data_IF_139163242196
#
_entry.id   IF_139163242196
#
_cell.length_a   1.000
_cell.length_b   1.000
_cell.length_c   1.000
_cell.angle_alpha   90.00
_cell.angle_beta   90.00
_cell.angle_gamma   90.00
#
_symmetry.space_group_name_H-M   'P 1'
#
loop_
_entity.id
_entity.type
_entity.pdbx_description
1 polymer ?
#
# COMPACT_ATOMS: atom_id res chain seq x y z
N UNK A 1 -17.48 -17.34 -8.06
CA UNK A 1 -17.23 -15.90 -8.65
C UNK A 1 -15.86 -14.89 -7.61
N UNK A 2 -16.97 -14.59 -6.26
CA UNK A 2 -16.47 -13.15 -5.72
C UNK A 2 -14.74 -13.18 -5.49
N UNK A 3 -14.24 -14.43 -5.04
CA UNK A 3 -13.22 -14.43 -4.82
C UNK A 3 -12.09 -14.21 -5.77
N UNK A 4 -12.59 -15.20 -6.53
CA UNK A 4 -11.65 -15.26 -8.19
C UNK A 4 -11.58 -13.50 -8.70
N UNK A 5 -12.39 -12.95 -8.28
CA UNK A 5 -12.79 -11.78 -9.44
C UNK A 5 -11.70 -10.00 -8.40
N UNK A 6 -11.32 -10.93 -6.61
CA UNK A 6 -10.57 -10.17 -6.36
C UNK A 6 -9.30 -10.71 -6.39
N UNK A 7 -8.70 -11.71 -6.99
CA UNK A 7 -7.64 -12.25 -6.67
C UNK A 7 -6.40 -10.98 -7.66
N UNK A 8 -6.45 -10.21 -8.28
CA UNK A 8 -6.10 -9.65 -9.09
C UNK A 8 -5.89 -8.32 -8.33
N UNK A 9 -6.69 -7.73 -7.32
CA UNK A 9 -6.49 -6.45 -6.77
C UNK A 9 -6.08 -6.32 -5.78
N UNK A 10 -5.75 -8.05 -4.91
CA UNK A 10 -5.50 -8.47 -3.85
C UNK A 10 -3.62 -9.07 -4.26
N UNK A 11 -3.90 -9.18 -5.25
CA UNK A 11 -2.11 -9.69 -5.93
C UNK A 11 -1.15 -7.68 -6.04
N UNK A 12 -2.01 -7.04 -6.41
CA UNK A 12 -1.44 -5.74 -6.51
C UNK A 12 -1.15 -5.11 -5.08
N UNK A 13 -1.99 -5.24 -4.10
CA UNK A 13 -1.71 -4.76 -2.71
C UNK A 13 -0.73 -5.83 -2.26
N UNK A 14 -0.73 -6.90 -2.27
CA UNK A 14 0.35 -7.59 -1.79
C UNK A 14 1.79 -6.55 -2.38
N UNK A 15 1.98 -6.72 -3.67
CA UNK A 15 3.32 -6.32 -3.91
C UNK A 15 3.21 -4.73 -3.68
N UNK A 16 1.99 -4.12 -3.45
CA UNK A 16 2.07 -2.71 -2.81
C UNK A 16 2.52 -2.63 -1.29
N UNK A 17 1.98 -3.54 -0.46
CA UNK A 17 2.77 -3.79 0.89
C UNK A 17 4.34 -3.94 0.90
N UNK A 18 4.98 -4.66 -0.18
CA UNK A 18 6.66 -4.96 -0.04
C UNK A 18 7.57 -3.77 -0.83
N UNK A 19 6.73 -2.89 -1.23
CA UNK A 19 7.28 -1.43 -1.55
C UNK A 19 7.37 -0.57 -0.30
N UNK A 20 9.05 -0.49 -0.32
CA UNK A 20 9.68 0.42 0.73
C UNK A 20 9.12 1.76 1.26
N UNK A 21 8.07 2.20 1.86
CA UNK A 21 6.74 3.41 1.81
C UNK A 21 7.47 4.03 3.64
N UNK A 22 7.07 4.75 3.81
CA UNK A 22 6.79 5.27 5.16
C UNK A 22 6.38 4.33 5.94
N UNK A 23 5.38 3.35 5.91
CA UNK A 23 4.42 2.43 6.81
C UNK A 23 5.87 1.21 7.10
N UNK A 24 6.25 0.66 6.14
CA UNK A 24 7.45 -0.27 5.75
C UNK A 24 8.38 0.42 6.64
N UNK A 25 8.86 1.38 6.32
CA UNK A 25 10.26 2.15 6.93
C UNK A 25 9.67 2.06 9.00
N UNK A 26 9.00 2.57 9.22
CA UNK A 26 8.36 2.67 9.70
C UNK A 26 8.35 1.80 11.36
N UNK A 27 7.47 0.43 10.44
CA UNK A 27 7.78 -0.82 11.27
C UNK A 27 9.01 -1.40 11.51
N UNK A 28 9.66 -1.16 10.57
CA UNK A 28 11.08 -2.05 10.85
C UNK A 28 12.00 -0.81 11.67
N UNK A 29 11.74 -0.02 11.54
CA UNK A 29 12.11 0.90 12.64
C UNK A 29 12.15 0.86 14.22
N UNK A 30 10.74 0.76 14.47
CA UNK A 30 9.99 0.80 15.46
C UNK A 30 10.25 -1.11 15.82
N UNK A 31 10.50 -1.84 14.83
CA UNK A 31 10.90 -3.26 15.21
C UNK A 31 11.97 -3.24 15.67
N UNK A 32 13.02 -2.43 15.35
CA UNK A 32 14.90 -2.87 15.76
C UNK A 32 15.10 -1.54 17.02
N UNK A 33 14.38 -0.91 17.41
CA UNK A 33 14.53 -0.06 18.12
C UNK A 33 13.66 -0.15 19.65
N UNK A 34 12.17 -0.77 19.61
CA UNK A 34 11.27 -1.38 20.34
C UNK A 34 11.45 -2.02 20.78
N UNK A 35 11.87 -3.41 19.40
CA UNK A 35 11.76 -4.74 19.47
C UNK A 35 10.35 -4.99 19.11
N UNK A 36 10.03 -6.57 18.75
CA UNK A 36 9.20 -7.28 17.70
C UNK A 36 7.81 -6.96 18.10
N UNK A 37 7.48 -7.30 19.56
CA UNK A 37 5.77 -6.52 19.91
C UNK A 37 5.52 -5.25 19.70
N UNK A 38 6.45 -4.04 19.02
CA UNK A 38 5.94 -3.17 19.58
C UNK A 38 5.90 -2.57 17.50
N UNK A 39 6.67 -3.59 16.90
CA UNK A 39 6.78 -3.72 15.40
C UNK A 39 5.23 -4.16 15.23
N UNK A 40 4.84 -5.47 16.06
CA UNK A 40 3.49 -6.21 15.71
C UNK A 40 2.49 -5.19 15.55
N UNK A 41 2.53 -4.48 16.83
CA UNK A 41 1.46 -3.21 17.13
C UNK A 41 1.61 -2.31 16.29
N UNK A 42 2.65 -2.16 15.68
CA UNK A 42 2.76 -1.08 13.91
C UNK A 42 1.91 -2.02 12.60
N UNK A 43 1.95 -3.21 13.18
CA UNK A 43 1.31 -4.19 11.72
C UNK A 43 0.13 -4.00 12.10
N UNK A 44 -0.63 -3.68 13.27
CA UNK A 44 -1.93 -4.38 13.59
C UNK A 44 -2.69 -2.77 13.36
N UNK A 45 -1.83 -1.57 13.59
CA UNK A 45 -2.20 -0.15 13.17
C UNK A 45 -2.06 -0.02 11.68
N UNK A 46 -1.69 -0.64 10.82
CA UNK A 46 -1.41 -0.71 9.12
C UNK A 46 -2.44 -1.75 8.91
N UNK A 47 -2.99 -2.67 9.14
CA UNK A 47 -3.86 -3.61 8.74
C UNK A 47 -5.42 -2.97 9.32
N UNK A 48 -5.70 -2.01 10.71
CA UNK A 48 -6.68 -1.37 10.97
C UNK A 48 -6.71 0.11 10.15
N UNK A 49 -5.73 0.60 9.32
CA UNK A 49 -5.91 1.58 8.72
C UNK A 49 -5.81 1.27 6.94
N UNK A 50 -5.66 0.60 7.20
CA UNK A 50 -5.86 -0.47 5.51
C UNK A 50 -7.07 -0.78 5.02
N UNK A 51 -7.78 -1.11 6.30
CA UNK A 51 -9.25 -1.69 6.51
C UNK A 51 -9.98 -0.35 6.26
N UNK A 52 -10.02 0.48 7.01
CA UNK A 52 -10.47 2.43 7.23
C UNK A 52 -10.38 2.79 5.97
N UNK A 53 -9.56 2.78 5.16
CA UNK A 53 -9.43 3.24 4.05
C UNK A 53 -10.25 2.39 3.11
N UNK A 54 -10.18 1.29 3.19
CA UNK A 54 -10.72 0.78 1.95
C UNK A 54 -12.30 0.33 2.20
N UNK A 55 -12.79 0.44 3.28
CA UNK A 55 -14.04 0.93 3.70
C UNK A 55 -14.66 2.04 3.34
N UNK A 56 -13.95 3.30 3.60
CA UNK A 56 -14.11 4.74 3.01
C UNK A 56 -14.30 5.01 1.72
N UNK A 57 -13.13 4.78 0.89
CA UNK A 57 -12.89 4.59 -0.73
C UNK A 57 -14.15 3.82 -1.31
N UNK A 58 -13.68 2.84 -1.39
CA UNK A 58 -15.13 1.85 -1.56
C UNK A 58 -16.41 2.21 -1.74
N UNK A 59 -16.94 2.46 -0.83
CA UNK A 59 -18.56 2.94 -0.32
C UNK A 59 -18.45 4.31 -1.34
N UNK A 60 -17.56 5.51 -1.13
CA UNK A 60 -17.48 6.53 -1.77
C UNK A 60 -17.55 6.47 -3.43
N UNK A 61 -16.91 5.41 -3.33
CA UNK A 61 -16.83 5.09 -5.00
C UNK A 61 -17.70 4.17 -5.90
N UNK A 62 -18.44 3.19 -5.26
CA UNK A 62 -19.77 2.82 -5.66
C UNK A 62 -20.61 3.61 -5.37
N UNK A 63 -20.67 4.85 -4.65
CA UNK A 63 -21.97 5.97 -4.80
C UNK A 63 -21.61 6.68 -5.91
N UNK A 64 -20.14 6.94 -5.91
CA UNK A 64 -20.00 8.20 -6.98
C UNK A 64 -19.80 7.38 -8.31
N UNK A 65 -19.52 6.05 -8.38
CA UNK A 65 -19.79 5.50 -9.72
C UNK A 65 -21.25 5.43 -10.35
N UNK A 66 -22.15 5.37 -9.29
CA UNK A 66 -23.46 5.23 -9.55
C UNK A 66 -24.18 6.23 -10.04
N UNK A 67 -24.09 7.48 -9.33
CA UNK A 67 -24.67 8.99 -9.67
C UNK A 67 -24.16 9.43 -11.10
N UNK A 68 -22.67 9.39 -11.35
CA UNK A 68 -21.85 9.70 -11.78
C UNK A 68 -20.99 8.89 -12.94
N UNK A 69 -21.72 8.07 -14.00
CA UNK A 69 -20.75 7.06 -14.95
C UNK A 69 -19.58 7.61 -14.96
N UNK A 70 -19.51 8.97 -15.72
CA UNK A 70 -18.40 9.69 -16.38
C UNK A 70 -17.23 9.76 -15.29
N UNK A 71 -17.75 9.88 -14.55
CA UNK A 71 -16.47 9.54 -13.27
C UNK A 71 -15.35 8.20 -13.04
N UNK A 72 -15.74 7.35 -13.57
CA UNK A 72 -15.11 5.62 -14.03
C UNK A 72 -13.93 6.36 -14.73
N UNK A 73 -13.83 7.13 -15.64
CA UNK A 73 -13.08 7.64 -17.21
C UNK A 73 -12.22 8.61 -16.19
N UNK A 74 -12.98 9.43 -15.75
CA UNK A 74 -11.65 10.76 -14.84
C UNK A 74 -10.68 9.43 -14.09
N UNK A 75 -11.79 8.91 -12.86
CA UNK A 75 -10.68 8.57 -11.91
C UNK A 75 -10.00 7.54 -12.61
N UNK A 76 -10.07 6.81 -13.49
CA UNK A 76 -9.29 6.00 -14.78
C UNK A 76 -8.00 6.56 -15.20
N UNK A 77 -8.23 8.01 -15.99
CA UNK A 77 -7.25 8.70 -16.19
C UNK A 77 -6.37 9.43 -15.24
N UNK A 78 -6.97 10.02 -14.00
CA UNK A 78 -6.32 10.29 -13.02
C UNK A 78 -5.10 8.94 -12.31
N UNK A 79 -5.79 7.80 -11.79
CA UNK A 79 -5.06 6.67 -11.86
C UNK A 79 -3.90 6.32 -12.76
N UNK A 80 -3.92 6.59 -14.13
CA UNK A 80 -3.06 6.41 -14.99
C UNK A 80 -2.13 7.18 -15.10
N UNK A 81 -2.10 8.33 -14.29
CA UNK A 81 -1.16 9.74 -14.64
C UNK A 81 -0.30 9.52 -13.31
N UNK A 82 -0.97 9.59 -12.38
CA UNK A 82 -0.56 9.04 -11.11
C UNK A 82 0.69 7.95 -10.47
N UNK A 83 0.36 6.72 -11.44
CA UNK A 83 0.79 5.32 -12.10
C UNK A 83 1.97 5.82 -12.95
N UNK A 84 2.28 6.79 -13.62
CA UNK A 84 3.62 7.18 -13.94
C UNK A 84 3.99 8.12 -13.35
N UNK A 85 3.52 9.02 -12.54
CA UNK A 85 4.54 9.78 -11.67
C UNK A 85 4.72 9.54 -10.59
N UNK A 86 4.35 8.07 -9.71
CA UNK A 86 5.39 7.28 -9.06
C UNK A 86 5.87 6.26 -9.40
N UNK A 87 5.76 5.32 -10.79
CA UNK A 87 6.59 4.43 -11.16
C UNK A 87 7.75 5.55 -11.56
N UNK A 88 7.90 6.54 -12.16
CA UNK A 88 9.06 7.33 -12.41
C UNK A 88 9.92 7.75 -11.02
N UNK A 89 8.96 8.19 -10.00
CA UNK A 89 9.80 8.21 -8.97
C UNK A 89 10.09 6.94 -8.14
N UNK A 90 9.79 5.95 -8.46
CA UNK A 90 9.96 4.59 -7.90
C UNK A 90 11.94 4.40 -8.57
N UNK A 91 11.66 4.80 -9.66
CA UNK A 91 12.53 4.36 -10.57
C UNK A 91 13.88 5.38 -9.80
N UNK A 92 13.74 6.47 -9.78
CA UNK A 92 14.48 7.25 -9.18
C UNK A 92 14.84 7.73 -7.94
N UNK A 93 14.09 6.74 -7.21
CA UNK A 93 14.88 6.17 -5.69
C UNK A 93 15.99 5.02 -5.65
N UNK A 94 15.52 3.84 -6.78
CA UNK A 94 16.06 2.92 -7.16
C UNK A 94 17.51 3.19 -7.99
N UNK A 95 17.67 4.54 -8.09
CA UNK A 95 19.13 5.09 -8.76
C UNK A 95 19.39 5.91 -7.57
N UNK A 96 18.61 6.32 -6.48
CA UNK A 96 19.38 7.05 -5.32
C UNK A 96 20.52 6.45 -4.55
N UNK A 97 21.13 7.01 -3.92
CA UNK A 97 22.02 6.17 -2.72
C UNK A 97 20.34 5.41 -1.66
N UNK A 98 20.91 4.47 -1.30
CA UNK A 98 20.09 3.64 0.10
C UNK A 98 19.75 4.58 0.89
N UNK A 99 18.89 4.60 1.49
CA UNK A 99 18.13 4.75 2.46
C UNK A 99 18.63 4.01 3.91
N UNK A 100 19.48 4.77 4.60
CA UNK A 100 19.88 4.40 6.13
C UNK A 100 18.44 4.35 6.93
N UNK A 101 17.94 3.26 7.57
CA UNK A 101 16.90 2.63 8.47
C UNK A 101 17.79 2.92 10.05
N UNK A 102 17.51 3.73 10.48
CA UNK A 102 17.65 4.34 11.85
C UNK A 102 16.96 3.65 12.94
N UNK A 103 17.20 2.95 14.38
CA UNK A 103 16.16 2.20 14.75
C UNK A 103 15.49 3.32 15.60
N UNK A 104 14.40 3.24 15.77
CA UNK A 104 13.51 4.11 16.34
C UNK A 104 13.87 4.15 17.89
N UNK A 105 13.67 5.67 18.61
CA UNK A 105 13.77 5.32 20.09
C UNK A 105 13.03 4.85 20.78
N UNK A 106 13.35 3.86 22.03
CA UNK A 106 11.95 2.92 22.66
C UNK A 106 10.73 3.26 22.68
N UNK A 107 9.69 2.24 22.63
CA UNK A 107 8.70 3.42 22.80
C UNK A 107 7.60 2.63 23.43
N UNK A 108 6.77 3.02 24.28
CA UNK A 108 5.72 1.67 24.78
C UNK A 108 4.75 1.35 23.38
N UNK A 109 4.28 0.59 23.71
CA UNK A 109 3.34 -0.82 22.35
C UNK A 109 1.96 0.32 21.88
N UNK A 110 1.53 0.73 22.58
CA UNK A 110 0.15 2.08 22.14
C UNK A 110 0.90 3.35 21.79
N UNK A 111 2.08 3.59 21.93
CA UNK A 111 2.73 4.64 21.26
C UNK A 111 3.07 4.43 20.16
N UNK A 112 3.46 3.31 19.61
CA UNK A 112 3.93 2.80 18.58
C UNK A 112 2.91 2.23 17.39
N UNK A 113 1.60 2.20 17.76
CA UNK A 113 0.41 1.95 17.17
C UNK A 113 -0.50 3.05 16.62
N UNK A 114 -0.55 4.05 17.65
CA UNK A 114 -0.87 5.12 17.23
C UNK A 114 -0.32 6.00 16.09
N UNK A 115 1.27 6.11 16.72
CA UNK A 115 2.05 6.72 15.55
C UNK A 115 1.84 5.86 13.79
N UNK A 116 1.93 4.67 14.21
CA UNK A 116 1.96 3.74 12.65
C UNK A 116 0.54 3.94 12.15
N UNK A 117 -0.71 4.19 12.86
CA UNK A 117 -2.12 4.48 12.58
C UNK A 117 -2.17 5.57 11.65
N UNK A 118 -1.68 6.84 12.25
CA UNK A 118 -1.44 8.38 11.87
C UNK A 118 -0.88 7.99 10.45
N UNK A 119 0.57 7.70 10.42
CA UNK A 119 1.18 7.66 9.75
C UNK A 119 0.69 6.63 8.21
N UNK A 120 -0.43 5.80 8.60
CA UNK A 120 -1.04 4.89 7.54
C UNK A 120 -2.22 5.90 7.07
N UNK A 121 -2.90 6.87 8.26
CA UNK A 121 -4.11 7.88 7.16
C UNK A 121 -3.32 8.61 7.01
N UNK A 122 -2.12 9.31 6.80
CA UNK A 122 -1.56 10.30 6.22
C UNK A 122 -0.62 10.37 5.19
N UNK A 123 -0.71 8.78 4.64
CA UNK A 123 0.30 8.44 3.30
C UNK A 123 -0.09 8.83 2.58
N UNK A 124 0.46 9.45 1.42
CA UNK A 124 0.26 9.67 0.44
C UNK A 124 0.33 9.18 -0.52
N UNK A 125 1.29 7.53 -0.17
CA UNK A 125 1.36 6.64 -0.90
C UNK A 125 0.12 5.63 -0.94
N UNK A 126 -1.03 5.61 0.25
CA UNK A 126 -1.90 4.72 0.35
C UNK A 126 -2.98 5.56 -0.12
N UNK A 127 -3.55 6.72 0.00
CA UNK A 127 -4.11 7.62 -0.68
C UNK A 127 -4.02 7.33 -2.29
N UNK A 128 -2.97 7.29 -3.02
CA UNK A 128 -2.62 6.78 -4.36
C UNK A 128 -2.73 5.43 -4.96
N UNK A 129 -2.46 4.67 -3.92
CA UNK A 129 -3.03 3.20 -4.19
C UNK A 129 -4.09 3.30 -4.37
N UNK A 130 -4.77 3.72 -3.50
CA UNK A 130 -6.51 3.32 -3.39
C UNK A 130 -7.13 3.71 -5.32
N UNK A 131 -6.38 4.86 -4.94
CA UNK A 131 -6.89 5.76 -6.44
C UNK A 131 -6.66 4.67 -7.95
N UNK A 132 -5.28 4.20 -7.71
CA UNK A 132 -4.95 2.74 -8.45
C UNK A 132 -5.80 1.85 -8.57
N UNK A 133 -6.02 1.45 -6.83
CA UNK A 133 -7.10 0.00 -7.22
C UNK A 133 -8.63 0.12 -7.60
N UNK A 134 -8.76 1.52 -7.33
CA UNK A 134 -10.80 1.85 -7.78
C UNK A 134 -10.43 1.94 -9.25
N UNK A 135 -8.89 2.73 -9.70
CA UNK A 135 -8.81 2.66 -11.49
C UNK A 135 -9.16 1.30 -12.29
N UNK A 136 -8.17 0.54 -11.63
CA UNK A 136 -7.69 -0.20 -12.00
C UNK A 136 -8.84 -1.81 -11.75
N UNK A 137 -9.34 -1.62 -10.59
CA UNK A 137 -10.11 -2.78 -10.35
C UNK A 137 -11.60 -2.12 -9.94
N UNK A 138 -12.83 -1.86 -10.74
CA UNK A 138 -13.47 -1.24 -10.42
C UNK A 138 -14.46 -1.98 -9.68
N UNK A 139 -14.12 -4.08 -9.86
CA UNK A 139 -15.20 -4.94 -9.37
C UNK A 139 -15.23 -4.84 -7.79
N UNK A 140 -13.74 -4.35 -7.55
CA UNK A 140 -14.12 -4.01 -6.16
C UNK A 140 -15.13 -2.80 -5.30
N UNK A 141 -15.67 -2.20 -5.86
CA UNK A 141 -16.50 -1.50 -5.55
C UNK A 141 -18.17 -1.94 -6.11
N UNK A 142 -18.23 -2.49 -6.98
CA UNK A 142 -19.06 -3.05 -7.33
C UNK A 142 -20.45 -3.39 -6.87
N UNK A 143 -20.48 -4.20 -5.38
CA UNK A 143 -22.04 -4.60 -4.72
C UNK A 143 -21.06 -4.13 -3.27
N UNK A 144 -21.89 -4.83 -1.93
CA UNK A 144 -21.59 -4.87 -0.65
C UNK A 144 -20.84 -5.79 -0.16
N UNK A 145 -20.89 -7.28 -0.60
CA UNK A 145 -20.27 -8.06 -0.56
C UNK A 145 -18.58 -7.93 -1.04
N UNK A 146 -18.58 -7.42 -2.47
CA UNK A 146 -17.10 -7.36 -2.73
C UNK A 146 -16.48 -6.27 -2.27
N UNK A 147 -17.31 -5.30 -1.58
CA UNK A 147 -16.58 -3.75 -0.64
C UNK A 147 -16.04 -4.50 0.69
N UNK A 148 -17.27 -4.76 1.42
CA UNK A 148 -16.54 -6.12 2.50
C UNK A 148 -15.79 -7.03 2.63
N UNK A 149 -15.73 -7.65 1.54
CA UNK A 149 -14.63 -8.92 1.70
C UNK A 149 -13.32 -8.27 1.14
N UNK A 150 -13.56 -7.54 -0.14
CA UNK A 150 -12.08 -7.21 -0.15
C UNK A 150 -11.54 -5.98 0.79
N UNK A 151 -12.37 -5.38 1.43
CA UNK A 151 -11.89 -4.38 2.59
C UNK A 151 -10.95 -5.35 3.82
N UNK A 152 -11.71 -6.73 4.09
CA UNK A 152 -11.48 -6.82 5.39
C UNK A 152 -9.87 -7.97 5.00
N UNK A 153 -10.28 -8.42 3.81
CA UNK A 153 -8.94 -9.15 2.88
C UNK A 153 -7.84 -8.51 2.67
N UNK A 154 -7.87 -7.26 2.12
CA UNK A 154 -6.92 -5.59 2.54
C UNK A 154 -6.21 -5.32 3.55
N UNK A 155 -7.18 -5.26 4.82
CA UNK A 155 -6.59 -5.60 5.96
C UNK A 155 -5.69 -6.42 6.35
N UNK A 156 -6.26 -7.41 6.27
CA UNK A 156 -5.43 -8.81 7.00
C UNK A 156 -3.88 -8.83 6.15
N UNK A 157 -4.16 -8.95 4.97
CA UNK A 157 -2.90 -8.69 3.82
C UNK A 157 -1.97 -7.61 3.99
N UNK A 158 -2.43 -6.37 4.56
CA UNK A 158 -1.38 -5.49 5.24
C UNK A 158 -1.20 -5.46 6.44
N UNK A 159 -1.92 -6.11 7.28
CA UNK A 159 -1.53 -6.59 8.88
C UNK A 159 0.05 -7.95 8.85
N UNK A 160 -0.66 -8.95 7.79
CA UNK A 160 0.09 -9.65 7.75
C UNK A 160 2.08 -9.52 7.43
N UNK A 161 1.66 -8.73 6.23
CA UNK A 161 2.75 -7.93 5.50
C UNK A 161 3.91 -7.44 6.46
N UNK A 162 3.05 -6.80 7.12
CA UNK A 162 3.69 -5.52 8.44
C UNK A 162 4.46 -6.42 9.38
N UNK A 163 3.30 -7.56 9.52
CA UNK A 163 4.02 -8.38 10.94
C UNK A 163 5.08 -9.35 10.22
N UNK A 164 5.41 -9.82 8.82
CA UNK A 164 6.26 -11.00 8.28
C UNK A 164 7.83 -9.32 8.55
N UNK A 165 7.59 -7.62 8.46
CA UNK A 165 8.41 -6.85 8.40
C UNK A 165 8.79 -6.60 10.10
N UNK A 166 8.20 -6.78 10.55
CA UNK A 166 8.20 -6.12 12.25
C UNK A 166 9.18 -7.68 12.66
N UNK A 167 8.86 -9.20 12.36
CA UNK A 167 9.25 -10.48 13.06
C UNK A 167 10.88 -10.62 12.26
N UNK A 168 11.26 -10.25 10.27
CA UNK A 168 11.96 -10.91 9.80
C UNK A 168 12.84 -9.76 10.51
N UNK A 169 12.52 -8.18 10.42
CA UNK A 169 13.30 -7.06 11.07
C UNK A 169 13.50 -6.44 11.95
N UNK A 170 13.35 -7.32 13.37
CA UNK A 170 13.72 -6.72 14.42
C UNK A 170 15.39 -7.25 14.87
N UNK A 171 15.98 -6.64 14.25
CA UNK A 171 17.58 -6.65 14.02
C UNK A 171 17.90 -6.06 13.33
N UNK A 172 19.22 -5.05 14.02
CA UNK A 172 20.26 -4.65 12.72
C UNK A 172 21.01 -5.62 12.08
N UNK A 173 20.98 -6.55 12.04
CA UNK A 173 21.61 -7.58 10.99
C UNK A 173 20.49 -8.09 9.65
N UNK A 174 19.10 -7.98 9.85
CA UNK A 174 18.00 -8.11 9.10
C UNK A 174 17.98 -6.68 8.52
N UNK A 175 17.58 -5.45 9.18
CA UNK A 175 17.74 -4.06 8.66
C UNK A 175 18.54 -4.15 7.41
N UNK A 176 19.90 -4.53 7.33
CA UNK A 176 20.90 -4.13 6.22
C UNK A 176 20.69 -5.13 4.94
N UNK A 177 19.66 -6.57 5.45
CA UNK A 177 19.38 -7.23 4.08
C UNK A 177 18.08 -6.31 3.34
N UNK A 178 17.36 -5.42 4.25
CA UNK A 178 16.34 -5.23 3.45
C UNK A 178 16.90 -3.97 2.83
N UNK A 179 17.84 -3.06 2.82
CA UNK A 179 18.50 -2.38 2.69
C UNK A 179 18.98 -2.75 1.12
N UNK A 180 19.48 -3.56 0.94
CA UNK A 180 20.30 -4.17 -0.15
C UNK A 180 19.49 -4.64 -1.32
N UNK A 181 17.48 -4.82 -0.63
CA UNK A 181 16.97 -5.25 -1.51
C UNK A 181 16.03 -3.72 -1.70
N UNK A 182 16.35 -2.66 -0.80
CA UNK A 182 15.76 -1.54 -1.59
C UNK A 182 15.66 -1.11 -2.68
N UNK A 183 16.75 -1.35 -3.51
CA UNK A 183 17.03 -0.54 -4.99
C UNK A 183 16.56 -1.56 -5.88
N UNK A 184 16.50 -2.81 -6.28
CA UNK A 184 15.68 -4.09 -7.08
C UNK A 184 14.40 -3.93 -6.53
N UNK A 185 13.60 -3.82 -5.46
CA UNK A 185 12.08 -3.75 -5.54
C UNK A 185 11.94 -2.20 -6.04
N UNK A 186 12.21 -1.12 -5.67
CA UNK A 186 11.99 -0.03 -6.07
C UNK A 186 11.89 -0.17 -7.63
N UNK A 187 12.93 -0.55 -8.36
CA UNK A 187 13.04 -0.37 -9.74
C UNK A 187 12.05 -1.51 -10.11
N UNK A 188 11.88 -2.56 -10.01
CA UNK A 188 10.70 -3.31 -10.51
C UNK A 188 9.40 -2.49 -10.23
N UNK A 189 9.08 -2.13 -8.92
CA UNK A 189 7.46 -1.57 -8.73
C UNK A 189 7.71 -0.53 -9.67
N UNK A 190 8.50 0.54 -9.58
CA UNK A 190 8.65 1.51 -11.14
C UNK A 190 8.44 1.20 -12.30
N UNK A 191 8.98 0.26 -12.69
CA UNK A 191 8.56 -0.02 -13.65
C UNK A 191 6.91 -1.04 -14.28
N UNK A 192 7.05 -1.77 -13.06
CA UNK A 192 5.19 -2.18 -13.30
C UNK A 192 4.18 -1.09 -13.06
N UNK A 193 4.71 0.00 -12.00
CA UNK A 193 3.64 1.21 -12.25
C UNK A 193 3.64 1.57 -13.53
N UNK A 194 4.69 2.28 -14.59
CA UNK A 194 4.92 2.19 -15.70
C UNK A 194 4.17 1.81 -16.69
N UNK A 195 4.39 0.42 -16.44
CA UNK A 195 3.48 -0.38 -17.53
C UNK A 195 2.03 0.12 -17.03
N UNK A 196 1.56 -0.26 -15.72
CA UNK A 196 0.08 -0.29 -15.67
C UNK A 196 -0.55 1.07 -15.97
N UNK A 197 0.04 2.53 -15.70
CA UNK A 197 -0.24 3.41 -15.64
C UNK A 197 -0.74 3.62 -16.97
N UNK A 198 0.30 3.44 -18.02
CA UNK A 198 0.18 2.88 -19.77
C UNK A 198 -0.74 2.23 -20.13
N UNK A 199 -1.14 1.26 -19.74
CA UNK A 199 -1.99 0.43 -20.13
C UNK A 199 -3.59 1.39 -20.04
N UNK A 200 -3.85 1.64 -18.26
CA UNK A 200 -4.77 2.56 -17.89
C UNK A 200 -5.30 3.77 -19.25
N UNK A 201 -4.27 4.62 -19.55
CA UNK A 201 -4.37 5.57 -20.47
C UNK A 201 -4.89 5.20 -21.71
N UNK A 202 -3.81 4.19 -22.50
CA UNK A 202 -4.46 3.44 -23.56
C UNK A 202 -5.46 2.48 -23.66
N UNK A 203 -6.41 2.08 -22.75
CA UNK A 203 -7.78 1.72 -22.51
C UNK A 203 -8.70 2.50 -22.62
N UNK A 204 -8.43 4.17 -22.46
CA UNK A 204 -9.32 5.50 -22.41
C UNK A 204 -9.36 6.10 -23.74
N UNK A 205 -8.18 5.58 -25.17
CA UNK A 205 -8.14 6.10 -26.30
C UNK A 205 -9.25 5.35 -26.91
N UNK A 206 -10.39 5.92 -28.08
CA UNK A 206 -11.16 5.56 -28.34
C UNK A 206 -10.88 4.32 -29.53
#
# INVERSE_FOLDING_TARGET
>A
MLVIDLLPPLGFLLLNVFIPGPNVLNTIATAMGSGRRAGLACALACGLGLLCWAIGVLIGAAALFAAFPITKSVITALGGLLLQYFGVRYIRKALSHAIIIEAAENRPMSAAFWQAFLVMMTNPKVMTTWLAVISLFPVVARDAPHIATFSVMAGCLSFAGHALFATLFSSRAAGRIYMMLYRPINALVGVCFCLYGLKLLFELLP
#
